data_IF_560051459489
#
_entry.id   IF_560051459489
#
_cell.length_a   1.000
_cell.length_b   1.000
_cell.length_c   1.000
_cell.angle_alpha   90.00
_cell.angle_beta   90.00
_cell.angle_gamma   90.00
#
_symmetry.space_group_name_H-M   'P 1'
#
loop_
_entity.id
_entity.type
_entity.pdbx_description
1 polymer ?
#
# COMPACT_ATOMS: atom_id res chain seq x y z
N UNK A 1 19.31 13.37 -5.51
CA UNK A 1 19.57 12.23 -5.74
C UNK A 1 18.76 11.59 -4.78
N UNK A 2 17.58 11.12 -4.62
CA UNK A 2 17.05 9.85 -3.53
C UNK A 2 17.50 9.00 -3.39
N UNK A 3 17.92 8.87 -1.97
CA UNK A 3 18.79 7.80 -1.07
C UNK A 3 17.74 6.56 -1.30
N UNK A 4 17.92 4.78 -1.67
CA UNK A 4 16.93 3.87 -1.69
C UNK A 4 17.16 3.00 0.01
N UNK A 5 15.58 3.37 0.40
CA UNK A 5 15.85 2.87 1.85
C UNK A 5 15.14 1.83 1.81
N UNK A 6 14.56 0.70 0.57
CA UNK A 6 14.23 -0.25 0.16
C UNK A 6 13.39 -0.58 -0.67
N UNK A 7 13.67 -2.09 -1.54
CA UNK A 7 13.42 -2.40 -2.98
C UNK A 7 12.50 -3.67 -2.41
N UNK A 8 11.07 -3.86 -3.39
CA UNK A 8 10.65 -5.17 -3.04
C UNK A 8 9.17 -5.72 -4.10
N UNK A 9 9.48 -6.90 -4.09
CA UNK A 9 8.43 -7.36 -5.38
C UNK A 9 7.40 -6.98 -4.77
N UNK A 10 6.48 -6.62 -5.60
CA UNK A 10 4.95 -6.41 -5.53
C UNK A 10 3.70 -6.33 -6.70
N UNK A 11 2.56 -5.96 -6.04
CA UNK A 11 1.94 -5.58 -7.57
C UNK A 11 1.07 -4.60 -7.12
N UNK A 12 0.84 -4.00 -8.19
CA UNK A 12 -0.51 -2.92 -8.38
C UNK A 12 -1.79 -2.85 -8.39
N UNK A 13 -2.72 -2.68 -8.08
CA UNK A 13 -3.87 -2.87 -8.58
C UNK A 13 -4.99 -1.42 -9.41
N UNK A 14 -4.37 -1.39 -10.23
CA UNK A 14 -5.36 -0.75 -11.47
C UNK A 14 -6.43 -0.50 -12.55
N UNK A 15 -7.51 -1.83 -11.60
CA UNK A 15 -8.22 -2.26 -12.76
C UNK A 15 -7.81 -3.77 -13.10
N UNK A 16 -6.63 -3.93 -13.34
CA UNK A 16 -5.79 -5.34 -13.61
C UNK A 16 -5.11 -5.26 -12.12
N UNK A 17 -5.14 -6.56 -12.60
CA UNK A 17 -3.53 -6.88 -11.31
C UNK A 17 -1.90 -6.54 -12.02
N UNK A 18 -0.81 -5.93 -11.86
CA UNK A 18 0.30 -5.85 -12.43
C UNK A 18 1.39 -6.12 -11.58
N UNK A 19 2.18 -6.85 -12.35
CA UNK A 19 3.21 -7.18 -11.25
C UNK A 19 4.36 -6.10 -11.64
N UNK A 20 5.38 -5.79 -10.72
CA UNK A 20 6.33 -4.81 -10.67
C UNK A 20 7.30 -5.10 -9.58
N UNK A 21 7.93 -3.89 -9.30
CA UNK A 21 8.56 -3.68 -8.21
C UNK A 21 8.71 -2.44 -7.38
N UNK A 22 8.45 -2.12 -6.12
CA UNK A 22 8.45 -0.99 -5.43
C UNK A 22 9.42 -0.77 -4.84
N UNK A 23 10.14 0.26 -5.38
CA UNK A 23 11.13 1.20 -4.67
C UNK A 23 10.25 2.32 -3.29
N UNK A 24 10.84 1.91 -2.23
CA UNK A 24 11.03 2.81 -1.26
C UNK A 24 12.15 4.14 -1.40
N UNK A 25 12.24 5.45 -1.36
CA UNK A 25 13.22 6.25 -1.22
C UNK A 25 13.00 7.17 0.19
N UNK A 26 14.34 8.24 0.24
CA UNK A 26 13.64 8.83 1.36
C UNK A 26 12.55 10.30 0.71
N UNK A 27 12.27 10.28 -0.30
CA UNK A 27 11.87 10.84 -1.05
C UNK A 27 10.15 10.55 -1.67
N UNK A 28 10.06 9.12 -1.49
CA UNK A 28 8.56 8.88 -2.26
C UNK A 28 8.66 7.15 -2.68
N UNK A 29 7.68 7.17 -2.96
CA UNK A 29 7.84 5.60 -3.70
C UNK A 29 7.56 5.59 -4.82
N UNK A 30 7.83 4.86 -5.54
CA UNK A 30 8.20 4.44 -7.14
C UNK A 30 7.79 2.70 -7.17
N UNK A 31 6.28 2.61 -8.36
CA UNK A 31 6.10 1.05 -8.36
C UNK A 31 6.88 1.44 -9.83
N UNK A 32 7.60 0.38 -10.11
CA UNK A 32 8.38 0.06 -11.50
C UNK A 32 7.95 -1.33 -11.93
N UNK A 33 6.70 -1.35 -13.38
CA UNK A 33 6.52 -2.45 -13.41
C UNK A 33 7.08 -3.14 -14.37
N UNK A 34 6.89 -4.60 -14.20
CA UNK A 34 7.88 -6.02 -14.90
C UNK A 34 8.19 -5.43 -16.54
N UNK A 35 6.76 -5.42 -16.72
CA UNK A 35 6.41 -5.06 -18.37
C UNK A 35 6.59 -4.15 -18.48
N UNK A 36 7.68 -3.15 -18.93
CA UNK A 36 7.68 -2.12 -19.76
C UNK A 36 7.04 -2.02 -20.32
N UNK A 37 6.35 -2.47 -21.19
CA UNK A 37 4.90 -2.13 -23.02
C UNK A 37 3.62 -1.46 -21.71
N UNK A 38 3.95 -1.73 -20.75
CA UNK A 38 2.00 -1.63 -19.98
C UNK A 38 2.22 0.34 -19.17
N UNK A 39 3.08 0.57 -18.75
CA UNK A 39 3.17 1.72 -18.72
C UNK A 39 4.66 2.34 -17.68
N UNK A 40 4.63 3.47 -18.21
CA UNK A 40 5.59 4.16 -17.14
C UNK A 40 5.32 4.04 -15.79
N UNK A 41 6.88 4.16 -15.09
CA UNK A 41 6.56 4.00 -13.40
C UNK A 41 5.68 4.94 -12.79
N UNK A 42 4.97 4.55 -11.47
CA UNK A 42 4.22 5.23 -11.12
C UNK A 42 5.00 5.81 -9.45
N UNK A 43 5.21 7.62 -9.63
CA UNK A 43 5.89 7.83 -8.44
C UNK A 43 4.52 8.61 -7.70
N UNK A 44 4.92 8.32 -6.17
CA UNK A 44 4.23 9.64 -5.68
C UNK A 44 5.38 10.27 -4.53
N UNK A 45 4.95 11.16 -3.80
CA UNK A 45 5.91 11.56 -3.17
C UNK A 45 5.57 11.66 -1.83
N UNK A 46 6.19 11.31 -0.15
CA UNK A 46 5.51 11.52 0.52
C UNK A 46 5.17 12.25 1.41
N UNK A 47 4.98 13.82 0.57
CA UNK A 47 4.25 15.04 1.22
C UNK A 47 3.09 14.78 0.43
N UNK A 48 2.64 14.30 -0.58
CA UNK A 48 1.35 13.98 -1.32
C UNK A 48 0.40 12.67 -0.41
N UNK A 49 0.88 12.40 0.29
CA UNK A 49 0.33 11.30 1.18
C UNK A 49 -0.62 11.55 2.61
N UNK A 50 -2.00 11.55 1.93
CA UNK A 50 -2.64 11.90 2.86
C UNK A 50 -3.15 10.72 3.99
N UNK A 51 -3.60 9.60 3.60
CA UNK A 51 -3.57 8.52 4.54
C UNK A 51 -3.04 7.12 3.44
N UNK A 52 -3.08 6.04 4.68
CA UNK A 52 -2.28 4.46 4.31
C UNK A 52 -3.24 3.66 5.06
N UNK A 53 -3.68 3.32 4.23
CA UNK A 53 -4.91 2.11 5.01
C UNK A 53 -4.18 0.78 4.71
N UNK A 54 -3.55 0.11 5.94
CA UNK A 54 -3.28 -1.35 6.36
C UNK A 54 -4.39 -2.30 6.18
N UNK A 55 -4.59 -3.19 5.46
CA UNK A 55 -5.16 -4.66 5.18
C UNK A 55 -4.72 -5.48 6.00
N UNK A 56 -5.84 -5.97 7.09
CA UNK A 56 -5.54 -6.92 8.13
C UNK A 56 -5.81 -8.07 7.38
N UNK A 57 -4.81 -9.55 7.73
CA UNK A 57 -5.95 -10.51 7.63
C UNK A 57 -6.59 -10.72 8.72
N UNK A 58 -7.35 -12.03 8.44
CA UNK A 58 -8.81 -13.03 9.11
C UNK A 58 -7.38 -12.94 10.77
N UNK A 59 -6.31 -13.16 11.33
CA UNK A 59 -5.95 -13.18 11.62
C UNK A 59 -5.18 -12.14 12.64
N UNK A 60 -5.90 -11.00 12.39
CA UNK A 60 -5.25 -9.51 13.01
C UNK A 60 -3.94 -9.26 12.19
N UNK A 61 -3.37 -10.26 11.91
CA UNK A 61 -1.72 -9.92 11.40
C UNK A 61 -1.81 -8.64 10.45
N UNK A 62 -0.92 -7.85 9.94
CA UNK A 62 -0.56 -6.98 8.80
C UNK A 62 -0.75 -8.14 7.57
N UNK A 63 -1.42 -8.22 6.37
CA UNK A 63 -1.59 -8.43 5.39
C UNK A 63 -0.60 -7.95 4.09
N UNK A 64 -0.53 -8.81 3.35
CA UNK A 64 -0.24 -8.26 2.00
C UNK A 64 -0.13 -7.08 1.51
N UNK A 65 -1.61 -6.51 1.78
CA UNK A 65 -2.25 -5.84 0.79
C UNK A 65 -2.27 -4.30 1.70
N UNK A 66 -2.11 -3.03 1.19
CA UNK A 66 -2.04 -1.91 1.58
C UNK A 66 -2.64 -0.81 0.48
N UNK A 67 -2.99 0.32 0.85
CA UNK A 67 -3.59 1.20 0.00
C UNK A 67 -2.75 2.51 0.33
N UNK A 68 -2.28 3.56 -0.53
CA UNK A 68 -2.09 4.98 -0.53
C UNK A 68 -3.12 5.72 -1.29
N UNK A 69 -3.80 6.72 -0.04
CA UNK A 69 -4.00 8.15 -0.85
C UNK A 69 -3.68 9.23 -0.73
N UNK A 70 -3.80 9.70 -1.90
CA UNK A 70 -3.17 11.03 -2.27
C UNK A 70 -4.63 12.19 -2.83
N UNK A 71 -4.49 13.41 -3.05
CA UNK A 71 -5.48 14.28 -3.52
C UNK A 71 -5.93 13.76 -4.80
N UNK A 72 -4.77 13.38 -5.44
CA UNK A 72 -5.14 13.12 -6.81
C UNK A 72 -5.83 11.40 -7.28
N UNK A 73 -5.48 10.48 -6.33
CA UNK A 73 -5.28 8.86 -6.61
C UNK A 73 -5.28 7.99 -5.46
N UNK A 74 -5.98 7.17 -5.73
CA UNK A 74 -6.28 5.73 -4.46
C UNK A 74 -5.24 5.03 -5.12
N UNK A 75 -4.38 4.52 -4.68
CA UNK A 75 -3.51 3.66 -5.04
C UNK A 75 -3.46 1.56 -4.16
N UNK A 76 -3.58 1.06 -4.66
CA UNK A 76 -3.57 -0.08 -3.72
C UNK A 76 -2.60 -1.06 -4.59
N UNK A 77 -1.72 -1.43 -3.22
CA UNK A 77 -0.73 -2.63 -3.38
C UNK A 77 -0.81 -3.44 -2.68
N UNK A 78 -0.17 -4.72 -3.31
CA UNK A 78 0.52 -5.99 -2.59
C UNK A 78 1.66 -6.40 -2.58
N UNK A 79 2.18 -6.67 -1.23
CA UNK A 79 3.76 -7.65 -1.52
C UNK A 79 4.06 -8.41 0.02
N UNK A 80 4.87 -9.33 -0.40
CA UNK A 80 4.87 -10.67 0.39
C UNK A 80 6.07 -9.32 1.69
N UNK A 81 6.15 -8.62 1.58
CA UNK A 81 6.90 -8.14 2.37
C UNK A 81 6.30 -6.58 3.01
N UNK A 82 5.40 -6.45 2.76
CA UNK A 82 4.14 -5.19 3.15
C UNK A 82 4.65 -5.01 4.54
N UNK A 83 5.06 -5.58 5.12
CA UNK A 83 5.24 -5.16 6.97
C UNK A 83 6.55 -4.45 7.46
N UNK A 84 7.77 -4.75 6.08
CA UNK A 84 8.69 -3.90 6.20
C UNK A 84 8.50 -2.75 5.53
N UNK A 85 8.15 -2.84 4.49
CA UNK A 85 7.44 -1.51 3.72
C UNK A 85 6.11 -0.59 4.70
N UNK A 86 5.84 -0.90 4.91
CA UNK A 86 4.82 -0.25 6.03
C UNK A 86 5.46 0.33 6.89
N UNK A 87 6.36 -0.43 7.70
CA UNK A 87 7.12 0.32 8.95
C UNK A 87 7.84 1.52 8.27
N UNK A 88 8.85 1.48 7.03
CA UNK A 88 9.01 2.30 6.24
C UNK A 88 8.44 4.34 5.87
N UNK A 89 6.94 2.95 4.99
CA UNK A 89 6.46 4.17 5.08
C UNK A 89 6.09 5.25 6.53
N UNK A 90 5.37 4.19 7.16
CA UNK A 90 5.37 4.83 8.60
C UNK A 90 6.19 5.97 9.11
N UNK A 91 7.66 5.54 8.55
CA UNK A 91 8.70 6.63 9.51
C UNK A 91 8.43 7.99 8.51
N UNK A 92 8.49 7.92 7.24
CA UNK A 92 8.43 8.69 6.40
C UNK A 92 7.15 9.55 6.53
N UNK A 93 6.03 9.24 6.57
CA UNK A 93 4.57 10.05 6.37
C UNK A 93 3.95 10.09 7.78
N UNK A 94 4.60 9.34 8.70
CA UNK A 94 4.37 9.17 9.97
C UNK A 94 3.13 8.89 10.60
N UNK A 95 2.82 7.77 11.65
CA UNK A 95 2.34 7.03 12.19
C UNK A 95 0.51 7.78 12.32
N UNK A 96 0.33 8.75 12.34
CA UNK A 96 -1.04 9.49 12.17
C UNK A 96 -1.66 9.22 11.14
N UNK A 97 -1.25 8.85 9.94
CA UNK A 97 -1.61 8.92 8.47
C UNK A 97 -1.94 7.54 8.38
N UNK A 98 -2.09 6.70 9.20
CA UNK A 98 -2.16 5.49 8.84
C UNK A 98 -3.82 4.97 9.99
N UNK A 99 -4.67 4.31 8.99
CA UNK A 99 -5.45 3.43 9.49
C UNK A 99 -5.56 1.90 9.23
N UNK A 100 -6.41 1.23 9.89
CA UNK A 100 -6.77 -0.05 9.50
C UNK A 100 -7.79 -0.33 8.80
N UNK A 101 -7.38 -1.10 7.71
CA UNK A 101 -8.96 -1.69 7.39
C UNK A 101 -10.32 -1.96 8.01
N UNK A 102 -11.26 -1.69 8.13
CA UNK A 102 -11.91 -2.40 9.18
C UNK A 102 -12.45 -4.09 8.29
N UNK A 103 -12.55 -4.99 9.03
CA UNK A 103 -12.18 -6.38 8.41
C UNK A 103 -14.33 -6.74 7.98
N UNK A 104 -14.38 -6.96 7.03
CA UNK A 104 -15.92 -7.14 6.35
C UNK A 104 -16.49 -7.93 7.89
N UNK A 105 -15.60 -8.81 7.99
CA UNK A 105 -15.96 -9.99 9.22
C UNK A 105 -16.61 -9.16 10.30
N UNK A 106 -17.01 -8.10 10.40
CA UNK A 106 -18.04 -7.52 11.96
C UNK A 106 -19.22 -7.35 11.41
N UNK A 107 -19.25 -7.89 9.37
CA UNK A 107 -20.97 -7.19 8.35
C UNK A 107 -22.07 -8.58 8.73
N UNK A 108 -20.82 -10.19 9.14
CA UNK A 108 -21.43 -11.09 9.46
C UNK A 108 -21.80 -11.35 10.68
N UNK A 109 -22.03 -10.83 11.46
CA UNK A 109 -22.85 -10.69 13.05
C UNK A 109 -23.26 -9.97 13.45
N UNK A 110 -24.74 -9.74 12.26
CA UNK A 110 -26.18 -10.12 13.50
C UNK A 110 -26.87 -9.75 11.93
N UNK A 111 -27.85 -10.69 11.25
CA UNK A 111 -29.48 -10.42 11.24
C UNK A 111 -30.20 -11.63 11.43
N UNK A 112 -30.16 -11.95 12.58
CA UNK A 112 -30.92 -13.06 13.36
C UNK A 112 -30.99 -12.83 15.09
N UNK A 113 -31.57 -11.92 16.00
CA UNK A 113 -32.41 -11.68 16.94
C UNK A 113 -33.77 -11.31 16.19
N UNK A 114 -34.77 -12.23 16.18
CA UNK A 114 -36.03 -12.13 16.80
C UNK A 114 -36.05 -12.98 17.87
#
# INVERSE_FOLDING_TARGET
MSNLLKEAKGQIYLGTVENGIIHLTDEGLTFSYKNKRLGSDISLLWADVLQVEIKLSATKKIGKQFSITTEKSFLKFSSDEAPQLLKIIGQQVGTQKFTKAKSLLNVFTNPFKS
#
